data_IF_089749612489
#
_entry.id   IF_089749612489
#
_cell.length_a   1.000
_cell.length_b   1.000
_cell.length_c   1.000
_cell.angle_alpha   90.00
_cell.angle_beta   90.00
_cell.angle_gamma   90.00
#
_symmetry.space_group_name_H-M   'P 1'
#
loop_
_entity.id
_entity.type
_entity.pdbx_description
1 polymer ?
#
# COMPACT_ATOMS: atom_id res chain seq x y z
N UNK A 1 15.87 5.37 73.02
CA UNK A 1 15.17 5.49 71.57
C UNK A 1 15.77 4.55 70.74
N UNK A 2 15.13 3.28 70.42
CA UNK A 2 16.16 2.28 70.09
C UNK A 2 15.88 1.71 69.00
N UNK A 3 16.62 1.91 67.85
CA UNK A 3 16.72 0.59 66.70
C UNK A 3 16.20 0.69 65.31
N UNK A 4 17.10 0.45 64.70
CA UNK A 4 16.96 -1.09 63.66
C UNK A 4 16.19 -0.67 62.17
N UNK A 5 16.93 -0.94 61.33
CA UNK A 5 16.56 -1.76 60.00
C UNK A 5 16.27 -2.71 60.40
N UNK A 6 15.24 -2.82 58.96
CA UNK A 6 14.78 -3.90 58.30
C UNK A 6 13.15 -4.47 57.76
N UNK A 7 13.48 -4.47 56.39
CA UNK A 7 12.61 -5.68 55.89
C UNK A 7 11.06 -5.40 55.19
N UNK A 8 10.71 -6.12 54.21
CA UNK A 8 9.30 -6.36 53.41
C UNK A 8 8.50 -5.44 53.02
N UNK A 9 8.76 -5.23 52.27
CA UNK A 9 7.80 -5.03 50.93
C UNK A 9 8.51 -5.61 49.32
N UNK A 10 8.88 -7.25 49.54
CA UNK A 10 8.55 -8.05 48.13
C UNK A 10 7.33 -8.30 47.99
N UNK A 11 6.98 -8.60 46.88
CA UNK A 11 5.57 -9.15 46.64
C UNK A 11 4.41 -7.96 46.15
N UNK A 12 4.71 -6.86 45.69
CA UNK A 12 3.13 -6.81 45.18
C UNK A 12 3.61 -5.61 43.21
N UNK A 13 3.48 -6.48 42.40
CA UNK A 13 2.61 -7.26 41.91
C UNK A 13 3.69 -7.77 40.71
N UNK A 14 3.70 -9.31 40.80
CA UNK A 14 3.79 -10.51 39.97
C UNK A 14 2.42 -10.66 38.97
N UNK A 15 2.33 -9.97 37.61
CA UNK A 15 1.21 -10.07 37.18
C UNK A 15 1.25 -9.10 35.75
N UNK A 16 2.50 -8.56 35.15
CA UNK A 16 2.00 -8.18 33.72
C UNK A 16 3.64 -8.99 32.84
N UNK A 17 3.64 -9.73 33.45
CA UNK A 17 4.17 -11.10 32.27
C UNK A 17 3.08 -12.22 31.71
N UNK A 18 2.14 -11.95 30.95
CA UNK A 18 1.14 -12.63 30.35
C UNK A 18 0.22 -11.86 29.50
N UNK A 19 1.06 -11.24 28.30
CA UNK A 19 0.68 -10.98 27.08
C UNK A 19 1.73 -10.52 26.23
N UNK A 20 2.21 -11.90 25.69
CA UNK A 20 2.71 -12.12 24.52
C UNK A 20 2.22 -11.46 23.04
N UNK A 21 1.15 -9.88 23.02
CA UNK A 21 1.00 -9.71 21.57
C UNK A 21 2.47 -9.23 21.22
N UNK A 22 2.68 -9.92 20.27
CA UNK A 22 3.56 -9.87 19.10
C UNK A 22 3.40 -8.52 19.04
N UNK A 23 4.15 -7.83 18.25
CA UNK A 23 3.64 -6.39 17.64
C UNK A 23 2.82 -7.17 16.69
N UNK A 24 1.29 -5.75 16.65
CA UNK A 24 0.37 -6.25 15.59
C UNK A 24 1.20 -5.83 14.21
N UNK A 25 1.41 -6.29 13.15
CA UNK A 25 1.74 -5.78 11.77
C UNK A 25 1.24 -4.48 11.74
N UNK A 26 2.06 -3.47 11.68
CA UNK A 26 1.77 -2.00 11.78
C UNK A 26 0.24 -2.05 11.23
N UNK A 27 -0.46 -0.89 12.59
CA UNK A 27 -2.08 -0.98 12.16
C UNK A 27 -1.78 0.45 11.21
N UNK A 28 -2.85 -0.53 9.79
CA UNK A 28 -2.35 -0.12 8.18
C UNK A 28 -3.74 1.26 8.52
N UNK A 29 -3.70 2.56 9.05
CA UNK A 29 -4.35 3.19 9.27
C UNK A 29 -5.55 3.26 8.13
N UNK A 30 -7.08 4.08 8.32
CA UNK A 30 -8.10 3.82 7.34
C UNK A 30 -7.48 3.75 6.11
N UNK A 31 -7.22 4.67 5.69
CA UNK A 31 -6.83 5.33 4.58
C UNK A 31 -5.86 4.14 3.52
N UNK A 32 -4.94 3.81 4.25
CA UNK A 32 -4.03 2.61 4.05
C UNK A 32 -4.79 1.32 3.04
N UNK A 33 -6.22 1.18 3.91
CA UNK A 33 -7.18 0.01 3.51
C UNK A 33 -8.29 0.70 2.41
N UNK A 34 -8.55 1.80 2.79
CA UNK A 34 -9.49 2.42 1.68
C UNK A 34 -8.50 2.49 0.07
N UNK A 35 -7.51 2.39 0.16
CA UNK A 35 -6.11 2.41 -1.13
C UNK A 35 -6.35 0.59 -1.71
N UNK A 36 -6.12 -0.05 -0.43
CA UNK A 36 -6.32 -1.47 -1.34
C UNK A 36 -7.45 -2.01 -1.28
N UNK A 37 -8.86 -2.06 -0.66
CA UNK A 37 -9.97 -2.10 -1.17
C UNK A 37 -10.53 -1.53 -2.51
N UNK A 38 -9.96 -0.05 -2.55
CA UNK A 38 -10.33 0.33 -3.92
C UNK A 38 -9.09 -0.01 -5.20
N UNK A 39 -8.09 -0.26 -5.46
CA UNK A 39 -7.17 -1.43 -5.98
C UNK A 39 -7.67 -2.43 -5.72
N UNK A 40 -8.47 -3.18 -5.02
CA UNK A 40 -9.23 -4.61 -5.21
C UNK A 40 -9.83 -4.44 -6.58
N UNK A 41 -10.69 -2.92 -6.05
CA UNK A 41 -11.72 -2.82 -7.09
C UNK A 41 -11.45 -2.03 -8.73
N UNK A 42 -10.60 -1.74 -8.73
CA UNK A 42 -9.93 -1.00 -9.84
C UNK A 42 -10.52 -1.89 -11.22
N UNK A 43 -10.96 -0.32 -11.79
CA UNK A 43 -10.93 -1.36 -13.21
C UNK A 43 -10.11 -0.10 -14.52
N UNK A 44 -9.29 -1.28 -15.13
CA UNK A 44 -8.34 -0.36 -16.30
C UNK A 44 -8.71 0.25 -17.21
N UNK A 45 -9.93 -0.06 -17.45
CA UNK A 45 -10.78 0.30 -19.01
C UNK A 45 -11.56 1.69 -18.24
N UNK A 46 -12.02 1.65 -17.09
CA UNK A 46 -12.94 2.74 -16.83
C UNK A 46 -11.71 4.02 -16.37
N UNK A 47 -10.66 3.66 -15.45
CA UNK A 47 -10.09 4.81 -15.10
C UNK A 47 -8.93 4.95 -15.52
N UNK A 48 -7.81 4.46 -16.77
CA UNK A 48 -6.50 4.65 -16.68
C UNK A 48 -6.68 6.34 -18.07
N UNK A 49 -7.82 6.01 -18.73
CA UNK A 49 -7.73 7.35 -19.60
C UNK A 49 -7.84 8.38 -19.31
N UNK A 50 -8.59 8.30 -17.91
CA UNK A 50 -8.98 9.32 -17.50
C UNK A 50 -7.40 9.84 -16.82
N UNK A 51 -6.89 8.81 -15.59
CA UNK A 51 -5.66 9.52 -14.83
C UNK A 51 -4.52 8.86 -15.85
N UNK A 52 -4.01 8.18 -16.90
CA UNK A 52 -2.44 8.05 -17.06
C UNK A 52 -3.28 8.59 -18.71
N UNK A 53 -4.32 9.48 -19.56
CA UNK A 53 -4.35 9.05 -21.05
C UNK A 53 -3.93 7.66 -21.41
N UNK A 54 -4.25 7.15 -21.25
CA UNK A 54 -3.96 5.28 -21.86
C UNK A 54 -4.77 5.25 -23.23
N UNK A 55 -3.70 4.05 -23.65
CA UNK A 55 -4.88 4.39 -25.54
C UNK A 55 -5.74 3.07 -24.81
N UNK A 56 -6.30 2.56 -26.01
CA UNK A 56 -7.43 1.47 -26.15
C UNK A 56 -6.23 -0.17 -26.08
N UNK A 57 -5.21 0.05 -26.74
CA UNK A 57 -4.35 -0.57 -27.23
C UNK A 57 -3.17 -1.30 -25.93
N UNK A 58 -3.00 0.23 -25.21
CA UNK A 58 -2.21 0.11 -23.86
C UNK A 58 -3.47 -1.02 -22.55
N UNK A 59 -4.77 -0.44 -23.28
CA UNK A 59 -5.38 -1.16 -22.14
C UNK A 59 -5.76 -2.58 -21.90
N UNK A 60 -5.29 -2.73 -23.16
CA UNK A 60 -5.39 -4.22 -23.76
C UNK A 60 -4.50 -5.41 -23.28
N UNK A 61 -3.18 -4.73 -23.25
CA UNK A 61 -2.12 -4.92 -23.14
C UNK A 61 -1.34 -5.55 -21.82
N UNK A 62 -1.31 -7.21 -21.99
CA UNK A 62 -0.87 -7.50 -20.77
C UNK A 62 0.89 -8.21 -20.60
N UNK A 63 1.57 -7.30 -21.60
CA UNK A 63 3.09 -6.85 -21.41
C UNK A 63 3.26 -6.05 -20.80
N UNK A 64 4.36 -6.70 -19.39
CA UNK A 64 4.77 -5.89 -18.46
C UNK A 64 5.98 -4.73 -19.07
N UNK A 65 6.41 -4.27 -19.71
CA UNK A 65 6.84 -3.61 -20.38
C UNK A 65 5.43 -2.14 -20.50
N UNK A 66 4.65 -2.76 -21.54
CA UNK A 66 3.40 -1.73 -21.16
C UNK A 66 2.67 -1.10 -20.08
N UNK A 67 2.80 -2.17 -19.16
CA UNK A 67 2.30 -2.03 -17.59
C UNK A 67 2.91 -1.52 -16.67
N UNK A 68 4.76 -1.52 -17.34
CA UNK A 68 5.60 -0.85 -16.63
C UNK A 68 5.40 0.95 -16.49
N UNK A 69 4.95 1.31 -18.58
CA UNK A 69 5.02 2.45 -19.15
C UNK A 69 3.79 3.54 -18.25
N UNK A 70 2.76 2.72 -17.91
CA UNK A 70 1.27 2.93 -17.18
C UNK A 70 1.77 3.42 -15.63
N UNK A 71 2.43 2.72 -15.07
CA UNK A 71 2.89 2.73 -13.63
C UNK A 71 3.96 4.35 -13.44
N UNK A 72 4.73 4.33 -14.55
CA UNK A 72 5.86 5.56 -14.11
C UNK A 72 4.60 6.89 -15.15
N UNK A 73 3.87 6.74 -15.48
CA UNK A 73 3.17 7.77 -16.00
C UNK A 73 2.04 8.11 -14.74
N UNK A 74 1.80 7.45 -14.07
CA UNK A 74 0.36 6.82 -12.70
C UNK A 74 1.49 7.74 -11.80
N UNK A 75 2.74 7.38 -11.66
CA UNK A 75 4.02 8.00 -10.67
C UNK A 75 4.35 9.81 -10.85
N UNK A 76 4.18 9.61 -12.03
CA UNK A 76 4.30 10.85 -12.46
C UNK A 76 3.14 12.21 -12.11
N UNK A 77 1.93 11.63 -12.57
CA UNK A 77 0.32 12.28 -12.00
C UNK A 77 0.74 12.35 -10.27
N UNK A 78 0.87 11.26 -9.82
CA UNK A 78 0.51 11.27 -8.20
C UNK A 78 1.78 12.23 -7.70
N UNK A 79 2.92 12.45 -8.46
CA UNK A 79 3.99 13.44 -7.57
C UNK A 79 3.30 14.61 -8.06
N UNK A 80 2.69 15.32 -9.38
CA UNK A 80 1.94 16.58 -9.26
C UNK A 80 0.87 17.01 -8.44
N UNK A 81 0.05 15.78 -8.55
CA UNK A 81 -1.27 16.25 -7.94
C UNK A 81 -0.72 16.08 -6.19
N UNK A 82 0.77 15.55 -5.42
CA UNK A 82 0.52 15.59 -4.55
C UNK A 82 1.48 17.15 -4.01
N UNK A 83 2.21 17.42 -5.49
CA UNK A 83 2.87 18.95 -5.52
C UNK A 83 1.70 20.16 -5.16
N UNK A 84 0.65 19.78 -6.01
CA UNK A 84 -0.68 20.90 -5.94
C UNK A 84 -1.51 20.70 -4.40
N UNK A 85 -1.67 19.82 -4.04
CA UNK A 85 -1.88 19.64 -2.93
C UNK A 85 -1.09 20.79 -1.41
N UNK A 86 0.52 20.17 -1.76
CA UNK A 86 1.56 20.89 -0.72
C UNK A 86 1.10 22.55 -0.98
N UNK A 87 1.02 23.20 -2.30
CA UNK A 87 0.74 24.35 -2.65
C UNK A 87 -0.62 24.83 -2.19
N UNK A 88 -1.44 24.26 -1.88
CA UNK A 88 -2.56 24.32 -1.83
C UNK A 88 -3.58 25.43 -3.42
N UNK A 89 -3.04 24.51 -4.22
CA UNK A 89 -3.47 24.88 -5.21
C UNK A 89 -5.15 24.52 -5.94
N UNK A 90 -6.05 25.29 -6.62
CA UNK A 90 -7.11 25.39 -6.34
C UNK A 90 -7.56 23.86 -7.18
N UNK A 91 -6.75 23.60 -8.29
CA UNK A 91 -6.74 22.33 -8.93
C UNK A 91 -6.65 21.01 -8.30
N UNK A 92 -6.30 21.03 -7.17
CA UNK A 92 -6.04 19.50 -6.14
C UNK A 92 -7.30 19.20 -6.13
N UNK A 93 -7.38 17.68 -6.32
CA UNK A 93 -8.15 17.10 -6.46
C UNK A 93 -7.87 15.54 -5.14
N UNK A 94 -8.66 15.48 -4.06
CA UNK A 94 -8.24 14.24 -3.41
C UNK A 94 -8.62 13.24 -3.83
N UNK A 95 -9.90 12.99 -4.65
CA UNK A 95 -10.45 11.83 -5.55
C UNK A 95 -9.73 11.63 -6.31
N UNK A 96 -8.99 12.60 -7.34
CA UNK A 96 -7.87 12.08 -8.19
C UNK A 96 -6.82 11.59 -7.58
N UNK A 97 -6.50 12.33 -6.25
CA UNK A 97 -5.06 11.56 -5.66
C UNK A 97 -5.56 10.47 -5.03
N UNK A 98 -6.98 10.16 -4.38
CA UNK A 98 -6.80 8.52 -3.67
C UNK A 98 -7.36 7.42 -5.00
N UNK A 99 -7.61 8.05 -6.27
CA UNK A 99 -7.63 7.06 -7.97
C UNK A 99 -6.27 6.74 -7.76
N UNK A 100 -5.34 7.52 -8.07
CA UNK A 100 -4.14 7.72 -8.44
C UNK A 100 -3.06 5.94 -7.34
N UNK A 101 -3.53 6.51 -6.01
CA UNK A 101 -3.37 5.65 -5.41
C UNK A 101 -3.80 3.99 -5.64
N UNK A 102 -4.61 4.32 -6.13
CA UNK A 102 -5.43 3.00 -5.58
C UNK A 102 -5.17 2.20 -7.48
N UNK A 103 -4.96 3.01 -8.49
CA UNK A 103 -4.80 2.72 -9.40
C UNK A 103 -3.02 1.81 -9.68
N UNK A 104 -2.13 2.79 -8.88
CA UNK A 104 -0.93 2.54 -9.40
C UNK A 104 -0.50 1.35 -8.20
N UNK A 105 -1.54 1.04 -7.39
CA UNK A 105 -0.82 -0.58 -6.50
C UNK A 105 -1.52 -1.27 -7.12
N UNK A 106 -2.51 -1.31 -8.12
CA UNK A 106 -2.97 -2.34 -8.79
C UNK A 106 -2.38 -2.76 -9.50
N UNK A 107 -1.82 -1.68 -10.59
CA UNK A 107 -0.50 -1.79 -12.14
C UNK A 107 0.53 -2.36 -11.09
N UNK A 108 1.56 -1.92 -10.05
CA UNK A 108 2.48 -2.47 -9.74
C UNK A 108 1.90 -4.14 -9.15
N UNK A 109 0.93 -4.17 -8.97
CA UNK A 109 0.53 -5.75 -8.21
C UNK A 109 0.26 -6.92 -9.51
N UNK A 110 0.32 -6.26 -10.64
CA UNK A 110 -0.25 -6.58 -12.00
C UNK A 110 1.11 -6.77 -12.78
N UNK A 111 2.19 -6.00 -12.61
CA UNK A 111 3.56 -5.91 -12.75
C UNK A 111 4.33 -7.34 -12.03
N UNK A 112 4.16 -7.37 -10.60
CA UNK A 112 4.40 -8.34 -9.85
C UNK A 112 4.02 -9.89 -9.68
N UNK A 113 2.67 -9.89 -10.87
CA UNK A 113 2.23 -10.98 -11.19
C UNK A 113 3.00 -11.84 -12.66
N UNK A 114 3.19 -10.56 -13.56
CA UNK A 114 3.91 -10.63 -14.76
C UNK A 114 5.40 -11.11 -14.75
N UNK A 115 6.13 -10.71 -14.00
CA UNK A 115 7.32 -10.94 -13.66
C UNK A 115 8.00 -11.79 -13.14
N UNK A 116 7.03 -12.55 -11.87
CA UNK A 116 7.11 -14.09 -11.28
C UNK A 116 6.52 -15.33 -11.87
N UNK A 117 7.64 -16.01 -12.05
CA UNK A 117 7.77 -17.22 -13.08
C UNK A 117 6.16 -17.91 -12.15
N UNK A 118 5.65 -18.23 -13.31
CA UNK A 118 4.33 -19.11 -12.56
C UNK A 118 4.54 -20.31 -11.93
N UNK A 119 3.63 -20.74 -10.67
CA UNK A 119 4.17 -22.02 -10.40
C UNK A 119 4.33 -23.28 -10.90
N UNK A 120 3.41 -23.43 -12.43
CA UNK A 120 2.93 -24.46 -13.34
C UNK A 120 4.65 -24.56 -14.02
N UNK A 121 5.24 -23.54 -14.34
CA UNK A 121 6.80 -23.06 -15.31
C UNK A 121 7.90 -24.22 -14.15
N UNK A 122 7.53 -23.97 -13.02
CA UNK A 122 8.47 -24.51 -12.20
C UNK A 122 8.45 -26.13 -11.85
N UNK A 123 7.48 -26.71 -12.26
CA UNK A 123 6.80 -28.32 -12.21
C UNK A 123 7.27 -28.84 -13.22
N UNK A 124 7.52 -28.49 -14.63
CA UNK A 124 7.98 -29.00 -15.89
C UNK A 124 9.06 -29.37 -15.99
N UNK A 125 10.41 -29.26 -14.86
CA UNK A 125 12.09 -29.58 -14.94
C UNK A 125 12.11 -30.53 -14.19
N UNK A 126 11.03 -31.46 -13.81
CA UNK A 126 11.46 -33.05 -13.03
C UNK A 126 11.56 -34.11 -14.04
#
# INVERSE_FOLDING_TARGET
MEDAVRSSRKDRNRSAERSGKRPRARDRGPLTETIRAGADLYDRQRHLPWLARATPAELSSENPETILEIVERLSRALAAERRRGRANHWSYDMNRHIALLQALAAERQRLDRGTRPRRHDLRTCA
#
